data_IF_253576935254
#
_entry.id   IF_253576935254
#
_cell.length_a   1.000
_cell.length_b   1.000
_cell.length_c   1.000
_cell.angle_alpha   90.00
_cell.angle_beta   90.00
_cell.angle_gamma   90.00
#
_symmetry.space_group_name_H-M   'P 1'
#
loop_
_entity.id
_entity.type
_entity.pdbx_description
1 polymer ?
#
# COMPACT_ATOMS: atom_id res chain seq x y z
N UNK A 1 14.53 -7.66 60.08
CA UNK A 1 13.29 -6.76 59.52
C UNK A 1 14.33 -5.46 59.38
N UNK A 2 14.33 -5.43 57.97
CA UNK A 2 15.49 -4.31 57.68
C UNK A 2 14.12 -3.23 56.92
N UNK A 3 14.12 -1.83 57.63
CA UNK A 3 14.01 -0.36 57.25
C UNK A 3 14.88 -0.03 55.92
N UNK A 4 14.89 -0.52 54.72
CA UNK A 4 15.22 0.43 53.28
C UNK A 4 14.79 1.79 53.32
N UNK A 5 15.22 2.43 53.73
CA UNK A 5 15.11 4.60 53.54
C UNK A 5 15.28 4.70 51.92
N UNK A 6 13.98 4.23 51.25
CA UNK A 6 14.08 4.76 49.84
C UNK A 6 14.19 6.15 49.39
N UNK A 7 14.44 6.83 50.62
CA UNK A 7 14.54 8.99 50.94
C UNK A 7 16.01 9.19 50.12
N UNK A 8 16.99 8.13 50.18
CA UNK A 8 18.36 8.41 49.82
C UNK A 8 18.83 7.86 48.88
N UNK A 9 17.75 7.14 47.79
CA UNK A 9 18.02 6.98 46.26
C UNK A 9 17.43 8.12 45.81
N UNK A 10 16.10 9.17 45.79
CA UNK A 10 15.74 10.41 45.89
C UNK A 10 17.03 11.61 46.24
N UNK A 11 18.16 10.88 45.84
CA UNK A 11 19.15 12.09 46.18
C UNK A 11 18.88 14.07 46.31
N UNK A 12 19.12 14.78 46.81
CA UNK A 12 18.97 15.89 47.12
C UNK A 12 17.96 16.41 45.96
N UNK A 13 16.85 16.77 45.89
CA UNK A 13 15.87 17.10 45.03
C UNK A 13 16.00 19.02 45.26
N UNK A 14 17.09 19.22 44.20
CA UNK A 14 17.45 20.32 44.23
C UNK A 14 16.42 21.17 43.20
N UNK A 15 15.69 22.02 44.08
CA UNK A 15 14.52 22.17 43.55
C UNK A 15 15.22 23.11 42.24
N UNK A 16 14.54 22.97 41.10
CA UNK A 16 14.79 23.57 39.71
C UNK A 16 14.51 24.68 40.08
N UNK A 17 15.40 25.79 39.65
CA UNK A 17 15.19 26.77 39.71
C UNK A 17 14.25 27.46 38.17
N UNK A 18 13.07 27.95 38.42
CA UNK A 18 12.07 28.31 37.23
C UNK A 18 12.73 28.21 36.00
N UNK A 19 13.41 29.38 35.73
CA UNK A 19 14.17 29.59 34.60
C UNK A 19 14.48 28.13 33.86
N UNK A 20 15.44 27.36 34.78
CA UNK A 20 15.45 25.60 34.42
C UNK A 20 14.26 25.19 33.50
N UNK A 21 13.17 24.87 34.23
CA UNK A 21 12.04 24.48 34.05
C UNK A 21 11.08 25.24 32.69
N UNK A 22 11.56 26.38 32.33
CA UNK A 22 10.88 26.93 30.84
C UNK A 22 12.46 26.51 30.08
N UNK A 23 13.15 26.61 30.04
CA UNK A 23 14.36 25.85 29.14
C UNK A 23 14.45 24.34 28.84
N UNK A 24 14.12 23.43 29.63
CA UNK A 24 13.83 21.98 29.15
C UNK A 24 12.48 22.02 28.65
N UNK A 25 11.16 23.09 29.18
CA UNK A 25 10.14 22.77 28.45
C UNK A 25 10.23 23.09 26.80
N UNK A 26 10.76 24.57 26.68
CA UNK A 26 11.28 24.85 25.34
C UNK A 26 12.16 23.91 24.30
N UNK A 27 13.32 23.61 25.30
CA UNK A 27 14.15 22.47 24.24
C UNK A 27 13.53 21.36 24.32
N UNK A 28 12.16 20.41 24.91
CA UNK A 28 11.55 19.57 24.81
C UNK A 28 10.36 19.76 23.42
N UNK A 29 9.67 21.14 23.38
CA UNK A 29 9.29 21.30 22.08
C UNK A 29 10.19 21.51 21.05
N UNK A 30 11.50 22.22 20.88
CA UNK A 30 12.57 21.40 19.84
C UNK A 30 12.59 20.61 19.40
N UNK A 31 12.53 19.92 19.87
CA UNK A 31 13.16 18.31 19.77
C UNK A 31 12.06 17.55 19.01
N UNK A 32 10.69 17.73 19.71
CA UNK A 32 9.39 17.93 19.03
C UNK A 32 9.35 17.76 17.71
N UNK A 33 9.26 19.02 17.44
CA UNK A 33 9.48 19.43 16.36
C UNK A 33 10.53 19.11 15.13
N UNK A 34 12.08 18.78 15.96
CA UNK A 34 12.82 18.11 15.09
C UNK A 34 12.25 16.80 14.94
N UNK A 35 11.62 16.10 15.77
CA UNK A 35 11.80 14.84 15.21
C UNK A 35 10.22 14.56 14.35
N UNK A 36 9.02 15.70 14.48
CA UNK A 36 8.26 15.62 13.51
C UNK A 36 8.60 16.25 12.02
N UNK A 37 9.59 17.06 12.16
CA UNK A 37 10.10 17.23 10.54
C UNK A 37 11.25 16.06 10.07
N UNK A 38 11.39 15.33 11.21
CA UNK A 38 12.54 14.21 10.33
C UNK A 38 11.62 13.23 10.13
N UNK A 39 10.67 12.86 10.79
CA UNK A 39 9.50 11.82 10.64
C UNK A 39 8.62 12.47 9.11
N UNK A 40 8.97 13.62 9.38
CA UNK A 40 7.72 13.82 7.61
C UNK A 40 8.37 14.00 6.39
N UNK A 41 9.96 14.36 7.07
CA UNK A 41 10.85 14.23 5.71
C UNK A 41 10.88 12.87 5.05
N UNK A 42 11.04 11.63 6.44
CA UNK A 42 10.98 10.07 6.03
C UNK A 42 9.98 9.38 4.98
N UNK A 43 8.68 10.48 5.64
CA UNK A 43 7.37 10.00 5.03
C UNK A 43 7.52 10.52 4.17
N UNK A 44 7.85 11.62 3.14
CA UNK A 44 7.85 12.22 1.87
C UNK A 44 8.74 11.51 0.77
N UNK A 45 9.40 10.36 1.54
CA UNK A 45 10.30 9.51 0.68
C UNK A 45 10.04 8.22 0.85
N UNK A 46 9.13 7.85 2.19
CA UNK A 46 8.87 6.24 2.24
C UNK A 46 7.49 6.28 1.54
N UNK A 47 6.50 7.38 1.54
CA UNK A 47 5.28 7.41 0.48
C UNK A 47 5.50 6.73 -0.94
N UNK A 48 5.80 7.46 -1.43
CA UNK A 48 6.11 7.33 -3.23
C UNK A 48 6.69 5.66 -3.06
N UNK A 49 7.67 5.23 -2.52
CA UNK A 49 8.37 4.12 -2.73
C UNK A 49 7.07 2.86 -2.11
N UNK A 50 6.49 3.07 -1.12
CA UNK A 50 5.36 2.29 -1.00
C UNK A 50 4.49 1.75 -2.03
N UNK A 51 4.23 3.29 -2.41
CA UNK A 51 2.97 3.33 -3.30
C UNK A 51 3.63 2.23 -4.49
N UNK A 52 4.56 2.53 -4.69
CA UNK A 52 5.61 1.74 -6.36
C UNK A 52 5.69 0.34 -5.73
N UNK A 53 5.74 0.02 -4.82
CA UNK A 53 6.22 -1.29 -4.15
C UNK A 53 4.60 -2.42 -4.77
N UNK A 54 3.95 -1.50 -3.47
CA UNK A 54 2.24 -1.90 -3.90
C UNK A 54 1.42 -1.88 -4.78
N UNK A 55 1.92 -0.61 -6.27
CA UNK A 55 1.33 -1.12 -7.22
C UNK A 55 2.33 -2.36 -8.35
N UNK A 56 3.35 -2.64 -7.51
CA UNK A 56 4.25 -3.25 -8.88
C UNK A 56 3.72 -4.74 -8.13
N UNK A 57 3.42 -4.95 -6.80
CA UNK A 57 2.96 -6.21 -5.84
C UNK A 57 1.55 -6.94 -6.53
N UNK A 58 0.31 -5.71 -6.52
CA UNK A 58 -0.57 -5.83 -7.39
C UNK A 58 -0.77 -6.44 -8.63
N UNK A 59 0.00 -5.40 -9.23
CA UNK A 59 0.19 -6.13 -10.93
C UNK A 59 0.66 -7.15 -10.74
N UNK A 60 2.00 -7.68 -9.79
CA UNK A 60 2.56 -9.11 -10.45
C UNK A 60 1.40 -10.48 -9.61
N UNK A 61 0.53 -9.87 -8.87
CA UNK A 61 -0.40 -10.83 -8.18
C UNK A 61 -1.93 -10.65 -9.35
N UNK A 62 -2.09 -9.39 -10.10
CA UNK A 62 -3.61 -9.31 -10.56
C UNK A 62 -2.40 -10.68 -12.26
N UNK A 63 -0.72 -10.51 -12.54
CA UNK A 63 -0.50 -11.18 -13.85
C UNK A 63 -0.79 -12.67 -13.26
N UNK A 64 -0.27 -13.36 -12.07
CA UNK A 64 -0.76 -14.57 -11.71
C UNK A 64 -2.42 -15.22 -11.66
N UNK A 65 -3.18 -14.39 -10.67
CA UNK A 65 -4.44 -14.67 -11.57
C UNK A 65 -5.35 -14.90 -13.05
N UNK A 66 -4.65 -13.83 -13.89
CA UNK A 66 -4.99 -13.74 -15.08
C UNK A 66 -4.29 -15.32 -15.80
N UNK A 67 -2.93 -15.62 -15.43
CA UNK A 67 -2.31 -17.06 -15.82
C UNK A 67 -3.29 -18.08 -15.19
N UNK A 68 -4.00 -17.73 -14.29
CA UNK A 68 -4.82 -18.93 -13.28
C UNK A 68 -6.06 -18.97 -13.96
N UNK A 69 -6.47 -18.23 -15.36
CA UNK A 69 -7.72 -18.06 -15.41
C UNK A 69 -8.48 -17.08 -15.04
N UNK A 70 -8.32 -16.40 -13.94
CA UNK A 70 -9.44 -16.13 -12.90
C UNK A 70 -9.12 -14.36 -12.78
N UNK A 71 -9.89 -13.80 -13.90
CA UNK A 71 -10.20 -12.38 -14.12
C UNK A 71 -11.06 -11.91 -12.96
N UNK A 72 -10.26 -11.18 -12.09
CA UNK A 72 -10.63 -10.19 -10.70
C UNK A 72 -12.11 -9.44 -11.00
N UNK A 73 -11.58 -8.74 -12.37
CA UNK A 73 -13.02 -7.92 -12.55
C UNK A 73 -13.98 -8.43 -13.06
N UNK A 74 -14.24 -10.17 -13.87
CA UNK A 74 -15.52 -10.73 -14.06
C UNK A 74 -14.95 -12.24 -13.75
N UNK A 75 -15.68 -12.44 -12.30
CA UNK A 75 -15.40 -13.86 -12.30
C UNK A 75 -15.78 -14.99 -12.91
N UNK A 76 -17.42 -14.56 -13.34
CA UNK A 76 -17.70 -15.67 -14.17
C UNK A 76 -17.60 -14.89 -16.14
N UNK A 77 -16.84 -14.28 -16.32
CA UNK A 77 -16.69 -13.97 -17.65
C UNK A 77 -15.87 -15.28 -18.22
N UNK A 78 -16.64 -15.52 -19.69
CA UNK A 78 -15.95 -16.49 -20.23
C UNK A 78 -14.39 -15.88 -20.59
N UNK A 79 -13.18 -16.67 -20.70
CA UNK A 79 -11.92 -16.52 -21.07
C UNK A 79 -12.31 -15.15 -22.34
N UNK A 80 -11.43 -14.07 -21.99
CA UNK A 80 -10.97 -13.31 -23.67
C UNK A 80 -9.84 -13.20 -24.13
N UNK A 81 -10.24 -14.27 -25.32
CA UNK A 81 -8.67 -14.41 -26.31
C UNK A 81 -8.07 -12.81 -26.24
N UNK A 82 -6.65 -13.03 -26.31
CA UNK A 82 -5.89 -11.88 -26.04
C UNK A 82 -6.01 -11.14 -27.30
N UNK A 83 -6.37 -10.16 -27.09
CA UNK A 83 -6.30 -9.35 -28.50
C UNK A 83 -5.42 -8.70 -28.77
N UNK A 84 -4.84 -9.67 -29.06
CA UNK A 84 -3.23 -9.45 -30.04
C UNK A 84 -3.44 -11.10 -31.39
N UNK A 85 -4.41 -11.43 -31.21
CA UNK A 85 -4.57 -12.22 -32.47
C UNK A 85 -6.56 -12.12 -32.57
N UNK A 86 -6.55 -10.48 -33.31
CA UNK A 86 -7.43 -10.37 -34.55
C UNK A 86 -7.08 -11.31 -35.30
N UNK A 87 -7.29 -12.60 -35.39
CA UNK A 87 -8.23 -14.08 -35.84
C UNK A 87 -9.61 -13.00 -37.08
N UNK A 88 -8.87 -12.27 -38.51
CA UNK A 88 -9.60 -11.71 -39.21
C UNK A 88 -10.65 -13.13 -39.71
N UNK A 89 -11.63 -13.16 -38.74
CA UNK A 89 -12.76 -14.51 -39.63
C UNK A 89 -13.55 -13.72 -40.85
N UNK A 90 -12.84 -14.25 -41.70
CA UNK A 90 -13.30 -13.99 -43.05
C UNK A 90 -14.85 -14.89 -42.64
N UNK A 91 -15.75 -14.62 -42.18
CA UNK A 91 -17.20 -14.76 -42.32
C UNK A 91 -17.60 -14.20 -43.90
N UNK A 92 -17.17 -15.02 -44.81
CA UNK A 92 -18.11 -15.34 -46.24
C UNK A 92 -19.68 -15.26 -45.87
N UNK A 93 -20.28 -14.42 -45.78
CA UNK A 93 -22.09 -14.87 -45.25
C UNK A 93 -22.12 -15.22 -46.60
N UNK A 94 -23.15 -16.29 -46.11
CA UNK A 94 -24.39 -16.82 -47.85
C UNK A 94 -25.55 -17.23 -47.15
N UNK A 95 -26.32 -16.07 -47.79
CA UNK A 95 -27.34 -16.05 -47.41
C UNK A 95 -28.27 -17.59 -47.87
N UNK A 96 -28.73 -17.80 -46.96
CA UNK A 96 -29.41 -19.06 -47.74
C UNK A 96 -30.69 -18.32 -47.95
N UNK A 97 -31.22 -19.12 -49.41
CA UNK A 97 -32.43 -18.64 -49.88
C UNK A 97 -33.16 -19.18 -49.51
N UNK A 98 -34.88 -18.87 -49.13
CA UNK A 98 -35.52 -19.87 -48.38
C UNK A 98 -35.96 -21.01 -49.67
N UNK A 99 -35.80 -22.16 -49.51
CA UNK A 99 -35.91 -23.41 -50.60
C UNK A 99 -34.37 -24.14 -50.87
N UNK A 100 -33.58 -23.64 -50.69
CA UNK A 100 -31.98 -25.03 -50.80
C UNK A 100 -32.68 -25.96 -49.74
N UNK A 101 -31.78 -26.87 -50.52
CA UNK A 101 -32.28 -28.48 -50.16
C UNK A 101 -30.68 -28.49 -49.46
N UNK A 102 -30.47 -29.29 -47.99
CA UNK A 102 -29.40 -29.29 -47.49
C UNK A 102 -28.28 -30.44 -47.92
N UNK A 103 -27.12 -29.80 -48.14
CA UNK A 103 -26.28 -30.86 -48.53
C UNK A 103 -25.50 -31.21 -47.37
N UNK A 104 -25.42 -32.69 -46.85
CA UNK A 104 -24.87 -33.36 -46.37
C UNK A 104 -23.59 -33.36 -45.99
#
# INVERSE_FOLDING_TARGET
MIRVNLYELSGPRRTMPRWASWLTMAASLVVGVALFVLAASLALILIPVVLAVGAFAAWRIRSKLKAAGIDPRNPFGRPQPDRERVDVIDAEYRIIEPGEPPRR
#
